data_IF_710225864029
#
_entry.id   IF_710225864029
#
_cell.length_a   1.000
_cell.length_b   1.000
_cell.length_c   1.000
_cell.angle_alpha   90.00
_cell.angle_beta   90.00
_cell.angle_gamma   90.00
#
_symmetry.space_group_name_H-M   'P 1'
#
loop_
_entity.id
_entity.type
_entity.pdbx_description
1 polymer ?
#
# COMPACT_ATOMS: atom_id res chain seq x y z
N UNK A 1 17.00 -14.54 -3.96
CA UNK A 1 17.22 -14.13 -2.74
C UNK A 1 15.52 -13.63 -2.16
N UNK A 2 15.21 -13.86 -1.20
CA UNK A 2 13.18 -13.44 -0.57
C UNK A 2 13.56 -11.81 0.09
N UNK A 3 13.42 -11.33 -0.23
CA UNK A 3 13.11 -9.96 0.48
C UNK A 3 11.76 -9.97 1.80
N UNK A 4 11.94 -9.49 2.62
CA UNK A 4 11.36 -9.17 3.56
C UNK A 4 10.22 -8.12 3.54
N UNK A 5 9.24 -7.59 3.66
CA UNK A 5 8.31 -7.00 3.60
C UNK A 5 7.08 -6.78 4.40
N UNK A 6 6.54 -5.54 5.02
CA UNK A 6 5.29 -5.44 5.63
C UNK A 6 4.18 -5.11 5.01
N UNK A 7 3.10 -5.45 4.91
CA UNK A 7 1.55 -5.36 4.34
C UNK A 7 1.26 -4.14 4.59
N UNK A 8 1.50 -3.28 3.90
CA UNK A 8 0.67 -1.71 4.23
C UNK A 8 -1.12 -1.57 4.33
N UNK A 9 -1.16 -2.22 2.83
CA UNK A 9 -2.78 -2.41 3.37
C UNK A 9 -3.53 -3.67 2.17
N UNK A 10 -4.13 -3.84 2.41
CA UNK A 10 -4.71 -5.19 1.24
C UNK A 10 -6.53 -5.17 1.73
N UNK A 11 -6.93 -5.13 0.41
CA UNK A 11 -8.41 -5.39 0.13
C UNK A 11 -8.79 -6.70 -0.45
N UNK A 12 -9.33 -7.52 0.64
CA UNK A 12 -9.96 -8.87 0.27
C UNK A 12 -11.21 -8.80 -0.74
N UNK A 13 -11.75 -8.31 -0.82
CA UNK A 13 -12.55 -7.56 -1.41
C UNK A 13 -12.43 -7.59 -3.27
N UNK A 14 -11.15 -6.94 -3.25
CA UNK A 14 -10.82 -6.35 -4.44
C UNK A 14 -9.62 -7.44 -4.82
N UNK A 15 -9.08 -8.51 -4.19
CA UNK A 15 -7.81 -9.22 -4.35
C UNK A 15 -6.55 -8.54 -4.62
N UNK A 16 -6.09 -7.05 -4.42
CA UNK A 16 -4.56 -6.82 -4.13
C UNK A 16 -4.73 -5.61 -2.97
N UNK A 17 -2.74 -5.21 -2.93
CA UNK A 17 -3.14 -4.36 -1.82
C UNK A 17 -1.28 -4.00 -1.86
N UNK A 18 -0.59 -3.44 -0.87
CA UNK A 18 0.51 -2.72 -0.81
C UNK A 18 1.37 -3.36 -0.03
N UNK A 19 2.57 -3.81 -0.40
CA UNK A 19 4.18 -3.89 0.47
C UNK A 19 4.59 -3.11 0.69
N UNK A 20 5.16 -2.96 1.66
CA UNK A 20 6.16 -2.03 1.96
C UNK A 20 7.27 -2.81 2.14
N UNK A 21 9.03 -2.51 0.82
CA UNK A 21 9.48 -3.72 1.17
C UNK A 21 10.77 -3.02 2.61
N UNK A 22 11.08 -4.35 3.11
CA UNK A 22 11.67 -3.41 4.89
C UNK A 22 13.09 -4.68 4.71
N UNK A 23 13.76 -4.64 3.65
CA UNK A 23 15.46 -5.59 3.43
C UNK A 23 15.81 -4.07 3.18
N UNK A 24 16.94 -3.84 3.51
CA UNK A 24 17.99 -2.66 3.90
C UNK A 24 19.18 -3.08 2.74
N UNK A 25 19.48 -4.05 2.20
CA UNK A 25 19.80 -4.26 1.00
C UNK A 25 19.81 -3.81 -0.83
N UNK A 26 18.22 -3.48 -0.31
CA UNK A 26 17.48 -3.72 -2.00
C UNK A 26 17.11 -2.52 -2.41
N UNK A 27 17.18 -1.81 -4.09
CA UNK A 27 16.58 -1.04 -4.55
C UNK A 27 15.64 -0.43 -4.09
N UNK A 28 14.36 -1.63 -3.55
CA UNK A 28 13.00 -1.43 -3.38
C UNK A 28 12.90 -0.98 -2.08
N UNK A 29 13.80 -0.64 -0.99
CA UNK A 29 13.50 -0.68 0.64
C UNK A 29 13.34 0.70 0.39
N UNK A 30 11.97 0.52 1.54
CA UNK A 30 11.09 1.55 1.85
C UNK A 30 10.14 1.69 0.60
N UNK A 31 9.95 0.73 -0.44
CA UNK A 31 9.13 1.52 -1.38
C UNK A 31 8.05 0.40 -1.27
N UNK A 32 6.92 1.26 -1.89
CA UNK A 32 5.26 0.13 -1.69
C UNK A 32 5.48 -0.40 -3.02
N UNK A 33 5.41 -1.47 -2.91
CA UNK A 33 5.37 -2.76 -4.15
C UNK A 33 3.80 -3.22 -4.34
N UNK A 34 3.36 -3.31 -5.88
CA UNK A 34 1.84 -4.11 -5.68
C UNK A 34 2.02 -5.55 -5.54
N UNK A 35 0.90 -5.58 -4.77
CA UNK A 35 0.89 -7.27 -4.39
C UNK A 35 -0.71 -7.86 -4.94
N UNK A 36 -1.15 -8.67 -5.91
CA UNK A 36 -2.39 -9.04 -6.49
C UNK A 36 -2.39 -10.46 -5.98
N UNK A 37 -3.29 -10.91 -5.48
CA UNK A 37 -4.23 -12.45 -4.65
C UNK A 37 -3.38 -13.61 -5.33
N UNK A 38 -3.25 -13.70 -6.83
CA UNK A 38 -2.41 -14.81 -7.59
C UNK A 38 -0.66 -15.12 -6.99
N UNK A 39 0.15 -13.91 -6.51
CA UNK A 39 1.44 -13.69 -6.41
C UNK A 39 1.13 -14.65 -4.68
N UNK A 40 0.16 -14.74 -4.01
CA UNK A 40 -0.49 -15.22 -3.04
C UNK A 40 0.15 -16.63 -2.63
N UNK A 41 1.43 -17.55 -2.34
CA UNK A 41 1.03 -18.62 -1.77
C UNK A 41 0.53 -19.01 -0.28
N UNK A 42 -0.08 -19.76 -0.84
CA UNK A 42 -1.14 -20.42 0.35
C UNK A 42 -0.13 -22.01 0.23
N UNK A 43 -0.33 -22.69 1.82
CA UNK A 43 -0.05 -24.63 1.53
C UNK A 43 -1.22 -25.13 1.29
N UNK A 44 -2.41 -24.75 1.41
CA UNK A 44 -3.60 -25.52 0.86
C UNK A 44 -4.74 -24.72 0.35
N UNK A 45 -5.98 -25.08 -0.22
CA UNK A 45 -6.90 -24.21 -0.70
C UNK A 45 -7.59 -23.30 -0.23
N UNK A 46 -6.59 -22.66 1.45
CA UNK A 46 -7.71 -21.93 1.90
C UNK A 46 -7.80 -20.36 1.23
N UNK A 47 -8.31 -19.14 1.42
CA UNK A 47 -8.62 -18.02 1.13
C UNK A 47 -7.54 -16.89 0.79
N UNK A 48 -6.98 -16.78 -0.68
CA UNK A 48 -5.35 -15.83 -0.63
C UNK A 48 -5.81 -14.54 -0.09
N UNK A 49 -5.32 -14.27 1.15
CA UNK A 49 -5.48 -12.82 2.01
C UNK A 49 -4.43 -12.50 2.56
N UNK A 50 -4.06 -11.46 2.74
CA UNK A 50 -3.09 -10.89 3.42
C UNK A 50 -3.34 -9.61 4.91
N UNK A 51 -2.85 -9.93 5.92
CA UNK A 51 -2.98 -8.85 7.05
C UNK A 51 -2.65 -7.68 7.05
N UNK A 52 -3.44 -5.87 7.28
CA UNK A 52 -2.15 -5.21 7.42
C UNK A 52 -1.19 -4.87 8.58
N UNK A 53 -0.32 -4.66 8.42
CA UNK A 53 0.93 -5.00 9.27
C UNK A 53 1.39 -6.11 9.48
N UNK A 54 0.81 -7.34 8.83
CA UNK A 54 1.87 -8.70 8.49
C UNK A 54 3.04 -8.59 7.87
N UNK A 55 4.11 -9.26 8.41
CA UNK A 55 5.23 -9.27 7.68
C UNK A 55 5.50 -10.51 6.99
N UNK A 56 6.05 -10.58 5.55
CA UNK A 56 5.80 -11.76 4.83
C UNK A 56 6.91 -11.47 3.86
N UNK A 57 7.73 -12.23 3.36
CA UNK A 57 8.58 -12.98 2.68
C UNK A 57 8.05 -12.70 0.82
N UNK A 58 8.86 -12.39 0.32
CA UNK A 58 8.53 -11.97 -1.31
C UNK A 58 9.46 -11.69 -2.24
N UNK A 59 9.46 -11.68 -3.00
CA UNK A 59 10.39 -11.33 -4.51
C UNK A 59 9.79 -9.98 -5.36
N UNK A 60 10.44 -9.05 -5.79
CA UNK A 60 9.88 -8.03 -6.60
C UNK A 60 10.31 -8.35 -8.16
N UNK A 61 9.16 -8.21 -8.66
CA UNK A 61 9.67 -8.45 -10.47
C UNK A 61 8.90 -7.91 -11.35
N UNK A 62 8.84 -7.48 -12.56
CA UNK A 62 7.90 -6.87 -13.06
C UNK A 62 6.72 -7.56 -13.59
N UNK A 63 5.80 -6.55 -13.39
CA UNK A 63 3.87 -7.21 -13.64
C UNK A 63 4.20 -7.02 -15.50
N UNK A 64 2.77 -7.02 -15.89
CA UNK A 64 2.35 -7.02 -17.23
C UNK A 64 2.52 -5.68 -18.30
N UNK A 65 2.73 -4.61 -16.50
CA UNK A 65 2.77 -3.16 -17.19
C UNK A 65 4.28 -2.60 -17.24
N UNK A 66 4.96 -3.10 -16.96
CA UNK A 66 6.54 -3.44 -16.60
C UNK A 66 6.56 -2.69 -15.23
N UNK A 67 5.55 -2.49 -14.53
CA UNK A 67 5.33 -2.08 -13.25
C UNK A 67 5.65 -2.99 -11.81
N UNK A 68 6.21 -2.71 -11.08
CA UNK A 68 7.19 -3.74 -9.73
C UNK A 68 5.87 -4.19 -9.28
N UNK A 69 5.90 -5.35 -9.15
CA UNK A 69 4.79 -6.10 -8.56
C UNK A 69 5.96 -7.37 -7.55
N UNK A 70 4.33 -7.42 -6.61
CA UNK A 70 5.16 -8.71 -6.12
C UNK A 70 5.37 -10.24 -6.55
N UNK A 71 5.57 -10.87 -6.13
CA UNK A 71 5.78 -12.45 -6.48
C UNK A 71 6.15 -13.31 -5.50
N UNK A 72 5.77 -14.61 -5.42
CA UNK A 72 5.85 -15.63 -4.34
C UNK A 72 5.72 -15.32 -2.83
N UNK A 73 4.96 -14.75 -2.54
CA UNK A 73 4.58 -14.07 -1.10
C UNK A 73 4.28 -14.97 -0.38
N UNK A 74 4.54 -14.94 1.05
CA UNK A 74 4.61 -16.26 1.44
C UNK A 74 4.93 -15.72 3.34
N UNK A 75 4.57 -16.16 3.97
CA UNK A 75 4.93 -15.75 5.55
C UNK A 75 6.57 -15.46 5.52
N UNK A 76 7.31 -15.15 6.69
CA UNK A 76 8.62 -14.98 6.89
C UNK A 76 9.49 -16.29 6.77
N UNK A 77 10.45 -16.27 6.04
CA UNK A 77 11.33 -17.68 5.55
C UNK A 77 10.23 -17.96 4.97
N UNK A 78 9.52 -18.40 4.35
CA UNK A 78 8.47 -19.04 4.14
C UNK A 78 7.46 -19.46 4.59
N UNK A 79 7.76 -19.10 5.95
CA UNK A 79 6.54 -19.82 7.11
C UNK A 79 4.97 -19.58 6.44
N UNK A 80 3.96 -19.89 6.98
CA UNK A 80 2.78 -20.16 7.16
C UNK A 80 2.21 -18.48 7.21
N UNK A 81 0.94 -18.23 6.11
CA UNK A 81 0.36 -16.58 6.53
C UNK A 81 -0.37 -16.73 7.74
N UNK A 82 -0.16 -15.54 8.12
CA UNK A 82 -1.78 -15.64 9.34
C UNK A 82 -3.28 -16.12 9.03
N UNK A 83 -3.69 -15.93 7.52
CA UNK A 83 -4.58 -16.59 7.16
C UNK A 83 -4.58 -18.48 7.13
N UNK A 84 -3.09 -18.92 7.03
CA UNK A 84 -3.17 -20.10 7.27
C UNK A 84 -2.99 -20.81 8.88
N UNK A 85 -3.59 -20.02 9.52
CA UNK A 85 -3.43 -20.42 11.39
C UNK A 85 -4.60 -21.38 11.21
N UNK A 86 -4.22 -22.63 11.72
CA UNK A 86 -5.10 -23.83 11.95
C UNK A 86 -5.86 -23.41 13.06
N UNK A 87 -5.44 -22.48 13.95
CA UNK A 87 -6.32 -22.47 15.99
C UNK A 87 -7.10 -21.26 15.59
N UNK A 88 -6.49 -20.18 15.16
CA UNK A 88 -6.88 -18.94 14.93
C UNK A 88 -7.31 -17.96 13.61
N UNK A 89 -8.96 -17.68 14.14
CA UNK A 89 -9.33 -16.64 12.70
C UNK A 89 -9.27 -15.04 12.95
N UNK A 90 -8.27 -14.20 12.14
CA UNK A 90 -8.22 -13.56 12.54
C UNK A 90 -8.98 -11.99 11.90
N UNK A 91 -9.50 -10.78 12.45
CA UNK A 91 -10.21 -9.63 11.74
C UNK A 91 -9.43 -8.92 12.07
N UNK A 92 -9.44 -8.11 11.39
CA UNK A 92 -8.67 -6.79 11.82
C UNK A 92 -10.33 -5.48 11.16
N UNK A 93 -10.22 -4.55 12.19
CA UNK A 93 -11.24 -3.46 12.04
C UNK A 93 -10.38 -2.25 11.74
N UNK A 94 -11.15 -1.36 10.80
CA UNK A 94 -10.41 0.28 10.71
C UNK A 94 -10.48 0.71 11.47
N UNK A 95 -9.51 1.45 12.39
CA UNK A 95 -9.70 2.62 13.00
C UNK A 95 -10.24 3.57 12.33
N UNK A 96 -11.18 3.51 13.54
CA UNK A 96 -12.08 5.09 13.10
C UNK A 96 -11.06 6.08 12.62
N UNK A 97 -10.42 6.69 11.82
CA UNK A 97 -9.67 7.78 11.53
C UNK A 97 -10.66 9.24 12.19
N UNK A 98 -9.92 9.47 13.43
CA UNK A 98 -10.21 10.72 13.38
C UNK A 98 -9.42 11.69 12.57
N UNK A 99 -11.10 12.56 12.63
CA UNK A 99 -10.60 13.36 10.91
C UNK A 99 -10.23 14.43 11.06
N UNK A 100 -8.52 14.03 10.96
CA UNK A 100 -7.26 15.60 11.04
C UNK A 100 -7.85 16.26 9.96
N UNK A 101 -9.29 17.23 10.71
CA UNK A 101 -9.18 18.28 9.59
C UNK A 101 -8.01 19.64 9.47
N UNK A 102 -7.82 18.93 7.75
CA UNK A 102 -6.79 20.19 7.47
C UNK A 102 -7.37 21.62 7.09
N UNK A 103 -6.89 22.07 7.69
CA UNK A 103 -7.04 23.50 8.15
C UNK A 103 -6.14 24.41 7.97
N UNK A 104 -5.74 24.06 6.17
CA UNK A 104 -4.56 25.17 5.46
C UNK A 104 -5.40 26.37 5.07
N UNK A 105 -4.63 27.78 5.55
CA UNK A 105 -5.11 28.72 5.35
C UNK A 105 -4.94 28.95 3.55
N UNK A 106 -5.41 29.94 2.97
CA UNK A 106 -4.68 30.63 1.71
C UNK A 106 -5.51 32.19 1.65
N UNK A 107 -5.20 32.70 2.85
CA UNK A 107 -5.39 33.98 2.80
C UNK A 107 -4.02 35.09 2.30
N UNK A 108 -3.68 34.67 1.44
CA UNK A 108 -2.80 36.07 0.55
C UNK A 108 -2.68 36.70 -0.61
N UNK A 109 -4.02 37.93 -0.59
CA UNK A 109 -3.44 38.74 -1.90
C UNK A 109 -3.47 38.45 -3.41
N UNK A 110 -5.01 39.36 -3.99
CA UNK A 110 -4.76 40.41 -5.04
C UNK A 110 -5.72 41.10 -4.86
N UNK A 111 -5.45 42.39 -4.47
CA UNK A 111 -6.42 43.97 -4.71
C UNK A 111 -5.36 44.70 -5.47
N UNK A 112 -5.49 44.85 -6.74
CA UNK A 112 -4.96 45.99 -7.50
C UNK A 112 -5.82 45.95 -8.63
N UNK A 113 -6.65 46.34 -9.43
CA UNK A 113 -7.25 46.28 -10.87
C UNK A 113 -7.25 47.61 -10.77
N UNK A 114 -6.43 48.37 -12.14
CA UNK A 114 -6.41 49.65 -12.20
C UNK A 114 -7.58 50.39 -12.81
N UNK A 115 -7.48 51.68 -12.44
CA UNK A 115 -8.01 52.69 -12.73
C UNK A 115 -8.05 53.13 -14.23
N UNK A 116 -8.65 52.92 -15.16
CA UNK A 116 -8.47 53.25 -16.94
C UNK A 116 -9.37 53.59 -17.69
N UNK A 117 -10.34 54.90 -17.01
CA UNK A 117 -11.61 55.38 -17.87
C UNK A 117 -11.09 56.60 -18.68
N UNK A 118 -10.50 56.59 -19.32
CA UNK A 118 -10.08 57.72 -19.98
C UNK A 118 -10.75 58.30 -20.87
N UNK A 119 -12.19 59.34 -20.78
CA UNK A 119 -12.29 59.87 -22.19
C UNK A 119 -11.31 60.92 -22.51
N UNK A 120 -11.70 61.59 -23.71
CA UNK A 120 -11.04 62.43 -24.92
C UNK A 120 -11.39 61.80 -26.18
N UNK A 121 -12.12 62.08 -26.96
CA UNK A 121 -12.63 64.10 -27.38
C UNK A 121 -13.72 64.48 -27.99
#
# INVERSE_FOLDING_TARGET
MSLIGVVRSYDARRGFGFVTVMTQDDPHFQTDVFVHNTAIVVRGDGYRRLFPGEYVSLNVGKGKDDRDVCLDVTGVMGGPLLVENERYQYRYFPRKRREQKTEDADDTADATEELVAGGTA
#
